data_IF_975865694712
#
_entry.id   IF_975865694712
#
_cell.length_a   1.000
_cell.length_b   1.000
_cell.length_c   1.000
_cell.angle_alpha   90.00
_cell.angle_beta   90.00
_cell.angle_gamma   90.00
#
_symmetry.space_group_name_H-M   'P 1'
#
loop_
_entity.id
_entity.type
_entity.pdbx_description
1 polymer ?
#
# COMPACT_ATOMS: atom_id res chain seq x y z
N UNK A 1 21.20 7.21 -11.26
CA UNK A 1 21.46 6.73 -9.83
C UNK A 1 20.46 5.39 -9.34
N UNK A 2 20.89 4.68 -9.06
CA UNK A 2 19.85 3.26 -8.66
C UNK A 2 19.85 3.45 -7.57
N UNK A 3 17.74 3.37 -7.96
CA UNK A 3 17.27 3.57 -6.50
C UNK A 3 17.14 2.37 -5.40
N UNK A 4 18.00 1.20 -6.30
CA UNK A 4 17.97 -0.10 -5.39
C UNK A 4 18.83 -0.31 -4.22
N UNK A 5 19.71 0.85 -3.53
CA UNK A 5 20.86 0.57 -2.44
C UNK A 5 20.21 1.75 -1.91
N UNK A 6 18.90 2.26 -1.59
CA UNK A 6 18.35 2.80 -0.64
C UNK A 6 17.63 2.39 0.69
N UNK A 7 18.26 2.35 2.15
CA UNK A 7 17.67 1.27 2.81
C UNK A 7 15.82 0.72 2.98
N UNK A 8 15.13 1.49 1.79
CA UNK A 8 13.73 1.35 2.12
C UNK A 8 13.70 0.48 1.04
N UNK A 9 14.06 -0.29 0.13
CA UNK A 9 14.47 -0.72 -0.64
C UNK A 9 13.94 -2.65 -0.22
N UNK A 10 15.16 -2.54 0.89
CA UNK A 10 14.90 -4.08 1.60
C UNK A 10 13.83 -4.59 2.20
N UNK A 11 12.58 -2.96 2.36
CA UNK A 11 11.93 -3.13 3.18
C UNK A 11 10.20 -4.05 2.39
N UNK A 12 10.70 -3.77 1.26
CA UNK A 12 9.63 -4.35 0.15
C UNK A 12 10.16 -5.97 -0.19
N UNK A 13 11.52 -5.85 -0.49
CA UNK A 13 11.54 -7.14 -1.09
C UNK A 13 11.22 -8.55 -0.21
N UNK A 14 10.47 -9.47 -1.24
CA UNK A 14 10.41 -10.73 -0.61
C UNK A 14 8.60 -10.24 0.07
N UNK A 15 7.83 -9.64 -0.16
CA UNK A 15 6.30 -8.85 0.65
C UNK A 15 5.82 -8.87 -0.32
N UNK A 16 4.35 -9.42 0.28
CA UNK A 16 3.26 -9.89 -0.74
C UNK A 16 2.54 -8.21 -0.51
N UNK A 17 2.30 -7.37 -1.51
CA UNK A 17 1.59 -6.00 -0.83
C UNK A 17 0.08 -6.57 -1.68
N UNK A 18 -0.90 -6.07 -0.92
CA UNK A 18 -2.49 -5.99 -1.52
C UNK A 18 -2.74 -5.01 -1.55
N UNK A 19 -2.85 -4.85 -2.83
CA UNK A 19 -3.39 -3.31 -3.67
C UNK A 19 -4.80 -3.03 -3.73
N UNK A 20 -5.23 -2.09 -3.36
CA UNK A 20 -7.22 -2.37 -3.43
C UNK A 20 -7.69 -1.30 -3.88
N UNK A 21 -8.16 -1.30 -4.65
CA UNK A 21 -9.00 0.55 -5.55
C UNK A 21 -10.19 0.12 -6.01
N UNK A 22 -10.76 1.10 -6.06
CA UNK A 22 -12.34 1.20 -6.86
C UNK A 22 -12.37 0.98 -8.31
N UNK A 23 -11.39 1.04 -8.67
CA UNK A 23 -11.56 1.43 -10.13
C UNK A 23 -9.74 0.94 -10.33
N UNK A 24 -9.16 0.10 -11.34
CA UNK A 24 -7.63 -0.34 -11.82
C UNK A 24 -6.75 0.25 -12.15
N UNK A 25 -6.86 1.64 -11.53
CA UNK A 25 -5.72 2.59 -11.47
C UNK A 25 -4.69 3.08 -11.12
N UNK A 26 -3.46 1.97 -10.25
CA UNK A 26 -2.48 1.86 -10.24
C UNK A 26 -1.59 2.28 -11.16
N UNK A 27 -1.04 3.48 -11.21
CA UNK A 27 -0.01 4.20 -11.94
C UNK A 27 1.06 3.29 -12.42
N UNK A 28 1.34 2.73 -13.90
CA UNK A 28 1.75 1.81 -14.12
C UNK A 28 3.59 1.77 -13.53
N UNK A 29 3.90 3.18 -13.21
CA UNK A 29 5.50 3.43 -12.39
C UNK A 29 5.08 3.24 -11.21
N UNK A 30 4.24 3.06 -10.08
CA UNK A 30 4.09 2.54 -9.12
C UNK A 30 3.91 1.16 -8.96
N UNK A 31 3.61 0.66 -9.70
CA UNK A 31 3.20 -0.65 -9.66
C UNK A 31 4.93 -1.34 -9.96
N UNK A 32 5.50 -0.89 -10.86
CA UNK A 32 6.68 -1.16 -11.59
C UNK A 32 7.90 -0.97 -10.89
N UNK A 33 7.92 0.04 -10.18
CA UNK A 33 8.86 0.32 -9.34
C UNK A 33 8.45 -0.48 -7.83
N UNK A 34 7.90 -1.20 -6.96
CA UNK A 34 7.45 -2.02 -6.31
C UNK A 34 8.15 -3.51 -6.53
N UNK A 35 8.09 -3.52 -8.37
CA UNK A 35 8.00 -4.97 -8.40
C UNK A 35 9.84 -4.97 -8.57
N UNK A 36 10.06 -3.98 -9.19
CA UNK A 36 12.06 -3.51 -9.02
C UNK A 36 12.23 -3.46 -7.56
N UNK A 37 11.63 -3.18 -6.86
CA UNK A 37 11.96 -3.45 -5.04
C UNK A 37 11.44 -5.04 -4.48
N UNK A 38 11.73 -5.65 -5.20
CA UNK A 38 10.96 -7.22 -5.18
C UNK A 38 10.03 -7.58 -3.80
N UNK A 39 9.28 -6.32 -4.21
CA UNK A 39 7.60 -6.88 -3.85
C UNK A 39 6.86 -7.67 -4.96
N UNK A 40 5.85 -8.58 -4.58
CA UNK A 40 5.34 -9.38 -5.13
C UNK A 40 3.89 -8.35 -4.70
N UNK A 41 3.32 -8.04 -5.76
CA UNK A 41 1.79 -7.58 -5.96
C UNK A 41 0.60 -8.27 -5.89
N UNK A 42 -0.61 -8.33 -4.98
CA UNK A 42 -1.48 -9.21 -4.77
C UNK A 42 -2.64 -8.26 -5.16
N UNK A 43 -3.24 -8.32 -6.11
CA UNK A 43 -4.03 -7.66 -6.85
C UNK A 43 -3.78 -6.89 -7.76
N UNK A 44 -4.67 -5.73 -8.47
CA UNK A 44 -5.98 -5.15 -8.27
C UNK A 44 -6.74 -6.29 -7.52
N UNK A 45 -7.40 -6.55 -6.49
CA UNK A 45 -8.70 -7.77 -6.44
C UNK A 45 -10.10 -6.40 -6.22
N UNK A 46 -10.81 -6.70 -6.62
CA UNK A 46 -12.46 -6.03 -5.91
C UNK A 46 -12.78 -6.55 -4.55
N UNK A 47 -13.37 -6.25 -3.75
CA UNK A 47 -13.80 -5.69 -2.36
C UNK A 47 -13.77 -7.51 -1.86
N UNK A 48 -14.68 -8.77 -2.72
CA UNK A 48 -14.90 -9.67 -2.43
C UNK A 48 -13.16 -10.34 -1.49
N UNK A 49 -12.98 -10.80 -3.16
CA UNK A 49 -11.23 -11.00 -3.71
C UNK A 49 -10.63 -10.46 -2.38
N UNK A 50 -10.35 -9.33 -2.06
CA UNK A 50 -9.38 -8.60 -0.74
C UNK A 50 -9.68 -9.68 -0.03
N UNK A 51 -11.10 -9.09 0.68
CA UNK A 51 -11.44 -10.16 2.12
C UNK A 51 -10.49 -11.51 2.47
N UNK A 52 -11.02 -12.15 0.61
CA UNK A 52 -10.80 -13.42 1.20
C UNK A 52 -8.92 -13.59 1.27
N UNK A 53 -8.65 -12.90 0.26
CA UNK A 53 -6.95 -12.75 0.64
C UNK A 53 -5.99 -12.32 1.91
N UNK A 54 -7.27 -11.42 2.47
CA UNK A 54 -7.14 -11.19 4.03
C UNK A 54 -6.40 -12.51 4.23
N UNK A 55 -7.83 -13.08 4.85
CA UNK A 55 -8.01 -14.06 5.75
C UNK A 55 -7.32 -15.25 5.44
N UNK A 56 -6.80 -15.55 3.98
CA UNK A 56 -5.78 -16.67 3.74
C UNK A 56 -4.64 -16.44 4.16
N UNK A 57 -4.13 -15.50 4.53
CA UNK A 57 -2.77 -15.02 4.89
C UNK A 57 -2.19 -14.60 3.39
N UNK A 58 -2.43 -14.09 2.39
CA UNK A 58 -2.08 -13.82 1.44
C UNK A 58 -1.53 -12.95 1.06
N UNK A 59 -1.39 -11.57 1.64
CA UNK A 59 -0.48 -10.75 1.83
C UNK A 59 0.43 -10.33 3.61
N UNK A 60 1.02 -9.79 3.41
CA UNK A 60 2.36 -8.91 4.29
C UNK A 60 1.99 -7.36 4.64
N UNK A 61 0.78 -7.08 3.96
CA UNK A 61 0.88 -5.47 3.85
C UNK A 61 -0.36 -5.23 3.24
N UNK A 62 -1.28 -3.83 3.58
CA UNK A 62 -1.90 -3.71 2.25
C UNK A 62 -1.75 -2.07 1.84
N UNK A 63 -1.94 -1.75 0.94
CA UNK A 63 -2.04 -0.12 0.61
C UNK A 63 -3.81 -0.23 -0.12
N UNK A 64 -4.38 0.96 0.29
CA UNK A 64 -6.08 0.82 0.32
C UNK A 64 -6.22 2.82 -0.75
N UNK A 65 -6.81 2.09 -1.57
CA UNK A 65 -6.87 3.75 -1.74
C UNK A 65 -8.01 4.82 -1.06
N UNK A 66 -7.33 6.39 -0.90
CA UNK A 66 -8.16 6.96 0.08
C UNK A 66 -9.68 7.32 -0.80
N UNK A 67 -9.93 6.95 -2.36
CA UNK A 67 -11.20 7.05 -2.63
C UNK A 67 -12.15 5.97 -2.55
N UNK A 68 -11.64 5.01 -1.76
CA UNK A 68 -12.46 3.43 -1.50
C UNK A 68 -13.69 4.27 -1.25
N UNK A 69 -15.05 3.92 -1.48
CA UNK A 69 -16.48 4.02 -1.01
C UNK A 69 -16.29 3.54 1.02
N UNK A 70 -16.32 4.81 1.46
CA UNK A 70 -16.26 4.58 2.74
C UNK A 70 -16.61 3.21 3.46
N UNK A 71 -17.92 2.73 3.22
CA UNK A 71 -18.75 1.00 3.88
C UNK A 71 -17.71 -0.11 3.36
N UNK A 72 -16.78 0.06 2.05
CA UNK A 72 -15.67 -1.14 1.77
C UNK A 72 -14.20 -0.67 2.73
N UNK A 73 -13.61 0.56 2.71
CA UNK A 73 -12.45 0.80 3.35
C UNK A 73 -13.06 0.18 4.94
N UNK A 74 -14.31 0.54 5.55
CA UNK A 74 -14.41 0.10 6.96
C UNK A 74 -14.06 -1.54 7.01
N UNK A 75 -15.08 -2.23 6.11
CA UNK A 75 -15.15 -3.30 5.75
C UNK A 75 -13.76 -3.98 5.77
N UNK A 76 -12.59 -3.29 4.96
CA UNK A 76 -11.34 -4.04 4.86
C UNK A 76 -10.82 -4.11 5.77
N UNK A 77 -10.69 -2.66 6.95
CA UNK A 77 -9.85 -2.60 7.55
C UNK A 77 -10.13 -3.49 8.98
N UNK A 78 -11.08 -3.57 9.47
CA UNK A 78 -12.02 -4.74 10.17
C UNK A 78 -11.16 -5.55 9.95
N UNK A 79 -10.86 -6.04 9.20
CA UNK A 79 -10.37 -7.44 8.33
C UNK A 79 -9.17 -7.20 8.57
N UNK A 80 -7.94 -6.15 8.16
CA UNK A 80 -6.92 -6.57 8.49
C UNK A 80 -6.48 -6.06 9.89
N UNK A 81 -7.14 -4.98 10.39
CA UNK A 81 -6.96 -5.55 11.89
C UNK A 81 -6.90 -6.74 12.41
N UNK A 82 -8.20 -7.17 12.60
CA UNK A 82 -8.40 -8.52 13.38
C UNK A 82 -7.62 -9.33 12.50
N UNK A 83 -6.78 -9.54 11.44
CA UNK A 83 -5.24 -10.28 11.33
C UNK A 83 -4.29 -9.67 11.35
N UNK A 84 -4.22 -8.56 12.50
CA UNK A 84 -2.79 -7.55 12.51
C UNK A 84 -1.97 -7.40 11.03
N UNK A 85 -2.54 -7.16 10.22
CA UNK A 85 -1.82 -7.15 9.26
C UNK A 85 -2.06 -5.51 8.99
N UNK A 86 -0.32 -5.17 8.57
CA UNK A 86 -0.43 -3.50 8.88
C UNK A 86 -1.00 -3.09 7.55
N UNK A 87 -1.32 -1.83 7.26
CA UNK A 87 -1.92 -0.92 6.13
C UNK A 87 -2.24 0.15 5.79
N UNK A 88 -1.67 1.15 4.70
CA UNK A 88 -2.15 2.60 4.53
C UNK A 88 -3.37 2.97 3.43
N UNK A 89 -3.37 3.95 4.08
CA UNK A 89 -4.19 4.75 3.02
C UNK A 89 -3.74 5.81 2.00
N UNK A 90 -3.99 5.48 0.88
CA UNK A 90 -2.64 6.45 -0.08
C UNK A 90 -3.60 7.22 -0.90
N UNK A 91 -3.40 8.08 -1.87
CA UNK A 91 -3.33 8.96 -2.80
C UNK A 91 -2.60 7.75 -4.60
N UNK A 92 -3.26 7.44 -5.26
CA UNK A 92 -2.72 6.64 -6.02
C UNK A 92 -1.96 7.20 -6.89
N UNK A 93 -1.85 8.35 -7.12
CA UNK A 93 -1.31 9.66 -8.10
C UNK A 93 -1.11 10.97 -7.49
N UNK A 94 -0.28 11.83 -7.80
CA UNK A 94 -0.11 13.36 -7.31
C UNK A 94 -1.34 13.95 -6.85
N UNK A 95 -1.59 14.38 -6.10
CA UNK A 95 -2.58 15.36 -5.76
C UNK A 95 -2.49 16.75 -6.66
N UNK A 96 -3.57 16.81 -6.92
CA UNK A 96 -3.29 18.35 -7.66
C UNK A 96 -4.86 19.18 -7.76
N UNK A 97 -5.14 20.03 -7.39
CA UNK A 97 -6.45 20.94 -7.43
C UNK A 97 -6.85 21.14 -5.99
N UNK A 98 -8.02 20.64 -5.62
CA UNK A 98 -8.43 20.73 -4.19
C UNK A 98 -7.83 19.17 -3.33
N UNK A 99 -6.84 18.97 -3.80
CA UNK A 99 -6.09 17.76 -3.45
C UNK A 99 -4.60 18.60 -2.68
N UNK A 100 -4.65 19.62 -2.72
CA UNK A 100 -2.71 20.64 -3.06
C UNK A 100 -2.34 20.19 -1.91
N UNK A 101 -2.64 20.33 -0.87
CA UNK A 101 -2.29 20.60 0.43
C UNK A 101 -2.24 19.18 1.17
N UNK A 102 -2.72 17.75 0.04
CA UNK A 102 -3.22 16.16 1.10
C UNK A 102 -1.38 16.20 1.82
N UNK A 103 -1.82 15.84 3.02
CA UNK A 103 -0.30 15.56 3.72
C UNK A 103 0.19 13.53 3.91
N UNK A 104 -1.40 12.98 3.80
CA UNK A 104 -0.92 11.61 3.41
C UNK A 104 -0.76 11.12 2.74
N UNK A 105 -0.53 9.58 2.28
CA UNK A 105 0.72 8.84 0.88
C UNK A 105 0.64 8.86 -0.08
N UNK A 106 1.23 9.20 -0.94
CA UNK A 106 1.24 8.96 -2.61
C UNK A 106 2.17 7.61 -2.98
N UNK A 107 0.83 6.88 -3.49
CA UNK A 107 1.85 5.82 -3.71
C UNK A 107 2.24 6.15 -6.00
N UNK A 108 3.27 6.42 -5.37
CA UNK A 108 4.51 6.65 -6.80
C UNK A 108 5.64 6.37 -6.79
N UNK A 109 6.09 6.40 -8.14
CA UNK A 109 7.60 5.64 -8.30
C UNK A 109 8.64 6.50 -7.54
N UNK A 110 8.03 7.78 -7.47
CA UNK A 110 9.04 8.57 -6.37
C UNK A 110 9.55 7.90 -4.96
N UNK A 111 11.06 7.76 -5.11
CA UNK A 111 11.75 6.88 -3.47
C UNK A 111 11.35 7.78 -2.24
N UNK A 112 11.22 8.73 -2.09
CA UNK A 112 10.74 9.87 -1.45
C UNK A 112 9.17 8.92 -0.70
N UNK A 113 8.24 8.96 -1.70
CA UNK A 113 6.76 8.49 -1.72
C UNK A 113 6.69 7.22 -1.02
N UNK A 114 7.70 6.19 -1.73
CA UNK A 114 8.04 4.71 -1.48
C UNK A 114 8.46 4.03 -0.13
N UNK A 115 9.35 4.95 0.60
CA UNK A 115 10.26 5.25 1.29
C UNK A 115 9.10 5.74 2.84
N UNK A 116 8.16 6.32 2.41
CA UNK A 116 7.44 6.69 3.51
C UNK A 116 6.27 5.57 4.00
N UNK A 117 5.91 5.23 2.67
CA UNK A 117 5.25 4.04 2.72
C UNK A 117 5.44 2.71 3.13
N UNK A 118 6.75 2.51 2.94
CA UNK A 118 7.89 1.53 3.24
C UNK A 118 7.83 1.18 5.14
N UNK A 119 8.29 2.57 5.47
CA UNK A 119 8.61 3.22 6.66
C UNK A 119 7.02 2.75 7.39
N UNK A 120 5.65 2.92 6.58
CA UNK A 120 4.28 3.16 7.86
C UNK A 120 4.33 1.79 7.94
N UNK A 121 4.37 0.52 6.86
CA UNK A 121 3.98 -0.52 6.49
C UNK A 121 4.62 -1.59 7.55
N UNK A 122 6.31 -1.47 7.27
CA UNK A 122 7.09 -2.31 8.30
C UNK A 122 8.32 -2.15 9.16
N UNK A 123 8.36 -0.22 8.74
CA UNK A 123 9.34 0.37 10.07
C UNK A 123 8.48 -0.22 11.32
N UNK A 124 9.64 -0.48 12.48
CA UNK A 124 9.48 -0.87 13.31
C UNK A 124 8.17 -0.31 14.55
N UNK A 125 7.37 -0.23 14.43
CA UNK A 125 6.43 0.05 15.28
C UNK A 125 6.63 -0.31 16.52
N UNK A 126 7.32 0.49 17.95
CA UNK A 126 7.28 -0.04 19.10
C UNK A 126 5.55 -0.17 19.19
N UNK A 127 5.27 -1.27 19.47
CA UNK A 127 3.89 -1.35 20.40
C UNK A 127 4.08 -0.70 21.84
N UNK A 128 3.78 0.79 22.13
CA UNK A 128 3.65 1.18 23.10
C UNK A 128 2.46 0.22 24.09
N UNK A 129 2.98 -0.38 25.13
CA UNK A 129 2.35 -1.69 25.59
C UNK A 129 1.98 -0.82 26.81
#
# INVERSE_FOLDING_TARGET
>A
MDDSTAPYSQMFWGKRLLIVEDSYFLADEARQKLLELGATIVGPVDDMDAVELIEAGGADAAILDLHLATGRAFSLVERLERQGLPYVFALVREPSGAMADFTGFVLCEKSVAMEQIAKALFGNRKRDI
#
